data_IF_043020598700
#
_entry.id   IF_043020598700
#
_cell.length_a   1.000
_cell.length_b   1.000
_cell.length_c   1.000
_cell.angle_alpha   90.00
_cell.angle_beta   90.00
_cell.angle_gamma   90.00
#
_symmetry.space_group_name_H-M   'P 1'
#
loop_
_entity.id
_entity.type
_entity.pdbx_description
1 polymer ?
#
# COMPACT_ATOMS: atom_id res chain seq x y z
N UNK A 1 29.77 -64.91 -54.28
CA UNK A 1 30.21 -64.10 -54.14
C UNK A 1 29.05 -62.54 -53.87
N UNK A 2 28.57 -63.01 -53.02
CA UNK A 2 27.28 -61.97 -52.27
C UNK A 2 26.61 -61.89 -50.78
N UNK A 3 27.83 -61.61 -50.20
CA UNK A 3 27.22 -61.28 -48.60
C UNK A 3 28.46 -60.49 -47.75
N UNK A 4 29.15 -59.52 -48.43
CA UNK A 4 30.24 -58.41 -47.58
C UNK A 4 29.65 -56.97 -48.49
N UNK A 5 28.36 -56.62 -48.81
CA UNK A 5 27.91 -54.97 -49.31
C UNK A 5 27.02 -55.05 -48.48
N UNK A 6 26.45 -55.19 -47.19
CA UNK A 6 25.50 -54.56 -46.28
C UNK A 6 26.18 -53.93 -44.89
N UNK A 7 27.26 -54.07 -44.36
CA UNK A 7 28.06 -53.20 -43.58
C UNK A 7 29.06 -52.13 -43.41
N UNK A 8 28.46 -51.28 -44.73
CA UNK A 8 28.61 -49.96 -44.69
C UNK A 8 27.70 -48.75 -45.01
N UNK A 9 27.17 -48.90 -43.88
CA UNK A 9 26.49 -47.94 -43.51
C UNK A 9 26.20 -47.73 -41.92
N UNK A 10 27.52 -47.29 -41.41
CA UNK A 10 27.67 -46.56 -40.02
C UNK A 10 27.21 -45.42 -40.39
N UNK A 11 26.24 -45.06 -39.12
CA UNK A 11 26.68 -44.15 -38.43
C UNK A 11 25.80 -42.83 -38.98
N UNK A 12 24.91 -42.55 -38.69
CA UNK A 12 24.11 -41.26 -38.47
C UNK A 12 23.30 -41.36 -38.16
N UNK A 13 22.65 -40.92 -36.73
CA UNK A 13 21.47 -41.45 -35.94
C UNK A 13 21.68 -41.04 -34.62
N UNK A 14 21.67 -40.72 -34.17
CA UNK A 14 21.99 -40.97 -32.67
C UNK A 14 22.82 -39.81 -31.23
N UNK A 15 22.62 -38.99 -31.78
CA UNK A 15 23.43 -37.44 -31.32
C UNK A 15 22.41 -36.60 -31.31
N UNK A 16 20.99 -36.52 -31.58
CA UNK A 16 19.96 -35.16 -31.38
C UNK A 16 18.98 -36.17 -30.35
N UNK A 17 19.31 -36.11 -29.56
CA UNK A 17 18.12 -36.63 -28.69
C UNK A 17 18.45 -36.55 -27.36
N UNK A 18 19.79 -36.08 -26.31
CA UNK A 18 20.30 -35.84 -25.40
C UNK A 18 20.63 -34.51 -24.83
N UNK A 19 20.34 -33.33 -26.08
CA UNK A 19 20.41 -31.38 -25.50
C UNK A 19 19.10 -30.86 -25.02
N UNK A 20 18.17 -31.28 -25.29
CA UNK A 20 17.20 -30.58 -25.10
C UNK A 20 15.84 -30.71 -23.39
N UNK A 21 16.64 -31.26 -22.81
CA UNK A 21 15.87 -31.31 -21.08
C UNK A 21 16.47 -30.80 -19.90
N UNK A 22 17.54 -30.33 -19.73
CA UNK A 22 18.15 -29.42 -18.24
C UNK A 22 17.53 -28.31 -19.11
N UNK A 23 17.05 -27.31 -20.06
CA UNK A 23 16.79 -26.18 -19.99
C UNK A 23 15.44 -25.98 -19.15
N UNK A 24 14.96 -26.61 -18.66
CA UNK A 24 14.03 -25.82 -18.21
C UNK A 24 13.30 -26.22 -16.78
N UNK A 25 14.18 -25.92 -15.60
CA UNK A 25 14.29 -26.06 -14.73
C UNK A 25 15.40 -24.91 -13.92
N UNK A 26 15.27 -23.88 -14.35
CA UNK A 26 15.73 -23.08 -13.47
C UNK A 26 15.27 -21.01 -13.88
N UNK A 27 13.70 -21.97 -13.48
CA UNK A 27 13.19 -20.35 -13.10
C UNK A 27 13.61 -20.53 -11.71
N UNK A 28 14.72 -19.72 -11.17
CA UNK A 28 14.53 -18.76 -10.00
C UNK A 28 13.72 -18.37 -10.45
N UNK A 29 13.19 -18.41 -9.13
CA UNK A 29 12.24 -17.42 -8.87
C UNK A 29 13.07 -16.77 -7.93
N UNK A 30 13.49 -15.45 -8.07
CA UNK A 30 14.01 -14.12 -7.50
C UNK A 30 12.56 -13.58 -6.87
N UNK A 31 12.19 -14.07 -6.08
CA UNK A 31 11.55 -13.64 -4.82
C UNK A 31 11.60 -12.05 -4.27
N UNK A 32 11.08 -11.33 -5.55
CA UNK A 32 11.21 -9.84 -5.25
C UNK A 32 10.79 -9.87 -3.74
N UNK A 33 11.39 -8.27 -3.11
CA UNK A 33 10.84 -7.72 -2.01
C UNK A 33 9.34 -7.42 -2.12
N UNK A 34 8.22 -8.23 -1.13
CA UNK A 34 6.95 -7.93 -1.37
C UNK A 34 7.21 -6.47 -0.34
N UNK A 35 6.66 -5.51 -0.95
CA UNK A 35 6.25 -3.92 -0.56
C UNK A 35 5.30 -3.74 0.15
N UNK A 36 5.33 -3.45 1.20
CA UNK A 36 4.69 -3.35 2.12
C UNK A 36 3.93 -2.04 1.85
N UNK A 37 2.88 -1.21 1.90
CA UNK A 37 2.07 0.12 1.95
C UNK A 37 1.20 0.54 3.05
N UNK A 38 1.07 1.03 3.50
CA UNK A 38 0.17 2.06 4.83
C UNK A 38 0.80 2.97 5.07
N UNK A 39 -0.66 4.11 5.45
CA UNK A 39 -0.43 4.75 6.37
C UNK A 39 -1.09 5.31 7.40
N UNK A 40 -1.21 5.99 8.65
CA UNK A 40 -2.11 6.07 9.85
C UNK A 40 -3.58 6.79 8.98
N UNK A 41 -4.48 6.53 9.67
CA UNK A 41 -5.65 6.84 8.98
C UNK A 41 -6.80 7.53 10.31
N UNK A 42 -6.91 7.31 11.20
CA UNK A 42 -7.24 7.76 12.65
C UNK A 42 -6.08 7.44 13.62
N UNK A 43 -5.62 8.71 14.56
CA UNK A 43 -5.59 10.03 13.77
C UNK A 43 -5.04 10.12 12.46
N UNK A 44 -5.49 10.84 11.47
CA UNK A 44 -4.96 10.23 9.69
C UNK A 44 -3.79 11.20 9.85
N UNK A 45 -2.65 10.62 8.76
CA UNK A 45 -1.55 11.33 8.39
C UNK A 45 -1.75 12.40 7.42
N UNK A 46 -1.15 13.65 7.60
CA UNK A 46 -0.58 14.38 6.18
C UNK A 46 -1.01 14.08 5.24
N UNK A 47 -0.19 12.67 4.34
CA UNK A 47 -0.08 11.98 3.61
C UNK A 47 -1.51 11.81 3.19
N UNK A 48 -2.20 11.02 4.09
CA UNK A 48 -3.66 10.33 4.10
C UNK A 48 -4.27 11.32 3.74
N UNK A 49 -4.94 12.70 5.01
CA UNK A 49 -5.83 13.60 5.08
C UNK A 49 -5.58 14.17 3.95
N UNK A 50 -4.14 14.77 3.17
CA UNK A 50 -4.01 15.31 2.03
C UNK A 50 -4.74 15.04 0.72
N UNK A 51 -4.38 13.84 0.84
CA UNK A 51 -5.07 12.70 -0.48
C UNK A 51 -6.52 12.47 -0.37
N UNK A 52 -7.07 12.43 0.60
CA UNK A 52 -8.78 12.29 0.95
C UNK A 52 -9.23 13.50 0.86
N UNK A 53 -9.05 15.14 1.05
CA UNK A 53 -9.28 15.72 0.30
C UNK A 53 -9.35 16.90 -0.43
N UNK A 54 -7.86 16.38 -1.08
CA UNK A 54 -7.28 16.44 -2.70
C UNK A 54 -7.41 16.38 -4.02
N UNK A 55 -7.98 14.88 -3.91
CA UNK A 55 -8.10 13.82 -4.92
C UNK A 55 -9.51 14.12 -5.33
N UNK A 56 -10.05 14.75 -6.30
CA UNK A 56 -11.65 14.44 -6.39
C UNK A 56 -11.50 13.32 -7.50
N UNK A 57 -12.95 13.25 -7.88
CA UNK A 57 -13.56 12.04 -8.48
C UNK A 57 -12.84 11.93 -10.13
N UNK A 58 -12.69 13.17 -10.34
CA UNK A 58 -11.70 12.81 -11.55
C UNK A 58 -9.67 12.69 -11.77
N UNK A 59 -9.59 12.28 -10.42
CA UNK A 59 -8.05 11.48 -9.96
C UNK A 59 -7.14 12.94 -9.82
N UNK A 60 -7.63 14.00 -10.30
CA UNK A 60 -6.59 15.36 -10.22
C UNK A 60 -6.59 15.41 -8.56
N UNK A 61 -5.53 15.79 -8.26
CA UNK A 61 -4.98 16.70 -6.73
C UNK A 61 -5.26 18.29 -6.79
N UNK A 62 -6.31 18.48 -6.61
CA UNK A 62 -6.68 20.21 -6.60
C UNK A 62 -6.80 20.33 -4.62
N UNK A 63 -5.73 20.87 -3.60
CA UNK A 63 -6.12 20.82 -2.36
C UNK A 63 -6.61 22.21 -2.85
N UNK A 64 -7.66 22.25 -1.65
CA UNK A 64 -8.22 23.69 -1.00
C UNK A 64 -7.71 24.02 0.40
N UNK A 65 -7.03 22.75 1.18
CA UNK A 65 -5.98 23.08 2.02
C UNK A 65 -5.17 24.15 1.87
N UNK A 66 -4.37 24.98 2.95
CA UNK A 66 -3.13 25.77 2.11
C UNK A 66 -2.26 25.15 2.14
N UNK A 67 -2.28 23.87 3.32
CA UNK A 67 -0.78 23.26 3.87
C UNK A 67 -0.39 21.78 2.94
N UNK A 68 -1.69 21.36 2.38
CA UNK A 68 -1.53 20.14 1.15
C UNK A 68 -1.40 20.36 -0.04
N UNK A 69 -1.50 22.28 -0.08
CA UNK A 69 -1.37 23.19 -1.52
C UNK A 69 0.03 23.52 -1.38
N UNK A 70 0.67 23.79 -0.12
CA UNK A 70 2.10 23.84 -0.47
C UNK A 70 3.01 22.34 -0.30
N UNK A 71 2.66 21.30 -0.14
CA UNK A 71 2.99 20.43 -0.28
C UNK A 71 3.03 20.05 -1.67
N UNK A 72 2.03 20.22 -2.50
CA UNK A 72 1.73 20.03 -4.01
C UNK A 72 2.60 20.76 -4.58
N UNK A 73 3.01 21.94 -4.27
CA UNK A 73 3.96 22.59 -4.52
C UNK A 73 5.36 22.43 -4.63
N UNK A 74 5.50 22.26 -3.54
CA UNK A 74 6.79 21.82 -3.19
C UNK A 74 7.24 20.32 -3.74
N UNK A 75 6.92 19.60 -3.54
CA UNK A 75 6.93 17.63 -3.58
C UNK A 75 6.27 17.25 -4.95
N UNK A 76 5.32 18.19 -5.54
CA UNK A 76 4.03 17.28 -6.71
C UNK A 76 3.32 16.49 -6.11
N UNK A 77 2.82 15.73 -7.07
CA UNK A 77 1.61 15.09 -7.05
C UNK A 77 1.44 13.27 -6.67
N UNK A 78 3.09 13.16 -6.21
CA UNK A 78 3.37 11.65 -6.28
C UNK A 78 3.18 11.53 -5.01
N UNK A 79 2.93 12.12 -3.76
CA UNK A 79 3.01 11.97 -2.68
C UNK A 79 1.69 11.47 -2.28
N UNK A 80 0.60 12.08 -3.23
CA UNK A 80 -0.57 12.39 -2.48
C UNK A 80 -1.42 10.81 -3.40
N UNK A 81 -0.73 10.32 -4.60
CA UNK A 81 -1.25 9.38 -5.14
C UNK A 81 -0.70 8.21 -4.38
N UNK A 82 0.52 8.37 -3.89
CA UNK A 82 1.11 6.87 -2.74
C UNK A 82 1.33 7.45 -1.25
N UNK A 83 0.43 8.05 -1.12
CA UNK A 83 -0.08 8.16 0.64
C UNK A 83 0.71 7.50 1.40
N UNK A 84 0.16 6.01 1.00
CA UNK A 84 0.89 4.89 1.53
C UNK A 84 2.05 4.63 1.86
N UNK A 85 3.16 5.38 1.40
CA UNK A 85 4.51 4.74 0.48
C UNK A 85 5.69 5.48 1.36
N UNK A 86 5.61 6.00 2.66
CA UNK A 86 5.95 6.85 3.16
C UNK A 86 7.36 5.90 3.96
N UNK A 87 8.27 5.41 2.98
CA UNK A 87 9.19 4.52 3.43
C UNK A 87 10.49 4.50 3.66
N UNK A 88 11.41 3.86 4.44
CA UNK A 88 12.74 3.66 4.29
C UNK A 88 12.96 1.43 4.04
N UNK A 89 13.08 1.25 2.94
CA UNK A 89 13.43 0.04 3.08
C UNK A 89 14.76 -0.64 3.62
N UNK A 90 15.70 0.14 3.99
CA UNK A 90 16.71 0.18 4.67
C UNK A 90 16.16 0.54 6.47
N UNK A 91 14.99 1.41 6.78
CA UNK A 91 15.00 1.72 8.10
C UNK A 91 15.27 1.06 9.37
N UNK A 92 14.55 -0.31 9.30
CA UNK A 92 14.98 -1.42 10.24
C UNK A 92 15.10 -0.74 11.93
N UNK A 93 13.28 -0.41 11.62
CA UNK A 93 12.80 0.25 13.54
C UNK A 93 13.33 1.55 13.69
N UNK A 94 14.53 1.69 12.69
CA UNK A 94 15.82 2.66 12.68
C UNK A 94 14.94 4.23 13.06
N UNK A 95 14.72 5.57 13.69
CA UNK A 95 13.88 6.79 13.86
C UNK A 95 15.41 7.84 14.40
N UNK A 96 15.75 8.14 15.24
CA UNK A 96 16.61 9.28 15.75
C UNK A 96 18.47 8.48 15.28
N UNK A 97 19.00 9.72 14.87
CA UNK A 97 19.87 9.54 14.15
C UNK A 97 20.55 8.93 12.74
N UNK A 98 18.78 8.34 12.51
CA UNK A 98 19.07 7.74 10.82
C UNK A 98 18.31 8.74 10.15
N UNK A 99 17.02 9.38 10.57
CA UNK A 99 16.18 10.22 10.02
C UNK A 99 16.49 11.49 10.20
N UNK A 100 16.98 12.47 9.29
CA UNK A 100 17.25 13.76 10.06
C UNK A 100 16.17 14.94 10.35
N UNK A 101 16.40 15.40 11.61
CA UNK A 101 15.91 16.74 11.68
C UNK A 101 14.75 17.26 11.02
N UNK A 102 13.45 17.38 10.43
CA UNK A 102 13.02 18.39 9.75
C UNK A 102 12.55 17.62 8.59
N UNK A 103 13.07 15.96 8.75
CA UNK A 103 12.44 14.73 7.86
C UNK A 103 11.42 13.41 8.26
N UNK A 104 10.94 14.38 9.43
CA UNK A 104 10.13 12.91 10.16
C UNK A 104 9.70 12.68 9.33
N UNK A 105 8.43 13.77 8.77
CA UNK A 105 7.09 13.69 8.17
C UNK A 105 7.17 13.29 6.46
N UNK A 106 8.23 13.12 6.14
CA UNK A 106 8.79 12.73 4.59
C UNK A 106 9.12 11.36 5.03
N UNK A 107 9.81 10.80 5.86
CA UNK A 107 10.72 9.79 6.58
C UNK A 107 12.14 9.88 6.16
N UNK A 108 12.48 10.34 5.73
CA UNK A 108 13.55 10.41 4.62
C UNK A 108 13.29 9.79 3.58
N UNK A 109 12.17 9.84 3.08
CA UNK A 109 12.21 8.65 1.87
C UNK A 109 12.64 8.82 0.66
N UNK A 110 13.26 7.69 -0.03
CA UNK A 110 13.67 7.34 -1.31
C UNK A 110 13.21 6.94 -2.38
N UNK A 111 12.05 6.64 -2.35
CA UNK A 111 11.16 6.06 -2.83
C UNK A 111 10.23 6.81 -4.09
N UNK A 112 9.66 8.06 -2.92
CA UNK A 112 8.95 9.42 -3.38
C UNK A 112 9.49 10.22 -3.25
N UNK A 113 9.43 11.73 -3.49
CA UNK A 113 9.63 12.64 -3.03
C UNK A 113 8.25 13.61 -1.97
N UNK A 114 8.79 13.19 -0.78
CA UNK A 114 7.44 13.59 0.38
C UNK A 114 7.82 14.79 0.77
N UNK A 115 9.25 15.41 0.56
CA UNK A 115 9.53 16.38 1.27
C UNK A 115 8.09 17.74 1.79
N UNK A 116 7.30 17.94 0.76
CA UNK A 116 6.47 19.01 0.71
C UNK A 116 5.53 18.56 1.68
N UNK A 117 5.57 17.43 2.81
CA UNK A 117 4.96 17.13 3.71
C UNK A 117 5.78 17.23 5.33
N UNK A 118 7.05 18.00 4.87
CA UNK A 118 7.55 18.54 5.98
C UNK A 118 7.66 19.81 6.63
N UNK A 119 6.89 20.54 5.66
CA UNK A 119 6.05 21.96 5.72
C UNK A 119 5.69 22.11 6.93
N UNK A 120 6.76 23.12 8.19
CA UNK A 120 5.84 23.78 9.17
C UNK A 120 4.66 24.79 9.08
N UNK A 121 3.73 24.55 9.43
CA UNK A 121 2.31 24.89 9.13
C UNK A 121 1.15 24.44 10.33
N UNK A 122 0.73 25.37 10.95
CA UNK A 122 -0.99 25.18 11.60
C UNK A 122 -1.99 24.59 10.26
N UNK A 123 -1.94 24.62 9.71
CA UNK A 123 -2.95 24.77 8.06
C UNK A 123 -3.31 23.34 7.90
N UNK A 124 -2.08 22.19 8.71
CA UNK A 124 -2.34 20.64 8.24
C UNK A 124 -4.15 20.26 8.85
N UNK A 125 -4.66 19.40 7.77
CA UNK A 125 -5.72 18.89 8.52
C UNK A 125 -5.52 18.03 10.12
N UNK A 126 -6.21 18.35 10.79
CA UNK A 126 -6.43 17.97 12.10
C UNK A 126 -7.20 16.89 12.96
N UNK A 127 -6.68 16.14 13.48
CA UNK A 127 -7.98 15.60 14.41
C UNK A 127 -8.16 16.02 15.92
N UNK A 128 -9.05 15.87 16.23
CA UNK A 128 -9.46 16.57 17.60
C UNK A 128 -9.43 15.79 17.97
N UNK A 129 -9.05 15.70 19.70
CA UNK A 129 -8.43 14.85 20.91
C UNK A 129 -8.83 14.54 22.11
N UNK A 130 -9.52 14.14 22.92
CA UNK A 130 -9.07 14.48 24.59
C UNK A 130 -8.01 13.51 25.00
N UNK A 131 -7.38 14.31 25.78
CA UNK A 131 -5.91 13.65 26.52
C UNK A 131 -6.10 12.50 27.74
N UNK A 132 -5.53 11.44 27.16
CA UNK A 132 -6.03 10.84 27.98
C UNK A 132 -7.08 9.51 27.79
N UNK A 133 -7.92 9.86 27.09
CA UNK A 133 -8.69 8.90 26.17
C UNK A 133 -8.38 7.45 25.97
N UNK A 134 -9.42 6.93 25.70
CA UNK A 134 -9.45 5.66 24.83
C UNK A 134 -9.37 6.09 24.00
N UNK A 135 -8.94 5.11 22.54
CA UNK A 135 -8.92 5.68 21.18
C UNK A 135 -8.38 4.55 20.28
N UNK A 136 -9.16 4.11 19.66
CA UNK A 136 -9.02 3.14 18.23
C UNK A 136 -8.13 3.98 17.19
N UNK A 137 -7.04 3.59 17.61
CA UNK A 137 -6.20 3.33 16.10
C UNK A 137 -6.44 3.40 14.61
N UNK A 138 -6.49 3.42 13.78
CA UNK A 138 -6.42 3.06 12.67
C UNK A 138 -5.32 3.26 11.72
N UNK A 139 -4.59 2.37 10.93
CA UNK A 139 -3.80 2.02 10.58
C UNK A 139 -3.94 1.46 8.59
N UNK A 140 -3.95 1.68 7.41
CA UNK A 140 -4.05 1.32 6.05
C UNK A 140 -3.16 0.19 6.07
N UNK A 141 -3.59 -0.90 5.44
CA UNK A 141 -2.85 -2.56 5.25
C UNK A 141 -3.15 -2.15 3.67
N UNK A 142 -2.63 -1.42 2.77
CA UNK A 142 -2.72 -1.08 1.36
C UNK A 142 -1.77 -2.80 0.89
N UNK A 143 -1.04 -2.75 1.42
CA UNK A 143 -0.39 -4.31 1.69
C UNK A 143 -0.11 -4.70 2.52
N UNK A 144 -0.87 -5.88 3.40
CA UNK A 144 -0.40 -6.33 4.55
C UNK A 144 0.60 -6.85 4.86
N UNK A 145 1.67 -6.58 6.16
CA UNK A 145 2.79 -7.45 6.32
C UNK A 145 2.75 -7.58 8.32
N UNK A 146 3.40 -8.26 8.86
CA UNK A 146 3.78 -8.35 10.13
C UNK A 146 4.67 -7.46 10.67
N UNK A 147 4.23 -7.09 11.86
CA UNK A 147 5.62 -5.97 12.56
C UNK A 147 4.51 -5.55 13.75
N UNK A 148 5.50 -4.34 14.24
CA UNK A 148 5.11 -3.56 15.19
C UNK A 148 4.90 -1.74 14.96
N UNK A 149 3.43 -1.46 15.49
CA UNK A 149 3.31 0.10 15.53
C UNK A 149 3.82 0.33 16.49
N UNK A 150 4.91 2.18 16.11
CA UNK A 150 5.00 2.17 17.39
C UNK A 150 4.39 4.08 17.54
N UNK A 151 3.85 4.94 18.49
CA UNK A 151 3.09 5.84 18.59
C UNK A 151 4.02 6.93 19.61
N UNK A 152 4.28 7.82 18.95
CA UNK A 152 5.13 9.27 19.58
C UNK A 152 4.44 10.21 19.65
N UNK A 153 4.45 10.82 20.47
CA UNK A 153 3.56 12.12 20.67
C UNK A 153 5.09 13.32 20.68
N UNK A 154 4.90 14.33 20.22
CA UNK A 154 5.29 15.46 20.54
C UNK A 154 5.63 16.31 22.24
N UNK A 155 6.42 16.44 22.19
CA UNK A 155 6.75 17.22 24.17
C UNK A 155 5.57 18.61 24.04
N UNK A 156 5.52 19.25 25.22
CA UNK A 156 4.92 20.29 25.22
C UNK A 156 5.80 21.50 24.94
N UNK A 157 4.90 22.28 23.94
CA UNK A 157 5.52 23.47 24.37
C UNK A 157 5.93 23.37 22.83
N UNK A 158 5.96 21.88 22.26
CA UNK A 158 6.12 21.84 20.82
C UNK A 158 5.91 23.47 20.10
N UNK A 159 6.57 23.95 18.89
CA UNK A 159 6.49 24.87 18.38
C UNK A 159 5.84 24.35 16.11
N UNK A 160 4.54 24.13 16.52
CA UNK A 160 4.22 23.81 14.99
C UNK A 160 4.37 24.82 13.58
N UNK A 161 5.22 26.04 13.97
CA UNK A 161 5.64 26.25 12.65
C UNK A 161 7.31 26.55 12.43
N UNK A 162 7.67 25.57 13.51
CA UNK A 162 8.88 24.63 12.83
C UNK A 162 9.10 23.52 12.82
N UNK A 163 10.17 23.13 12.18
CA UNK A 163 10.71 21.45 11.39
C UNK A 163 10.51 21.08 12.43
N UNK A 164 9.68 20.21 12.50
CA UNK A 164 9.82 18.68 13.49
C UNK A 164 11.50 17.89 13.83
N UNK A 165 12.04 18.07 14.64
CA UNK A 165 13.06 17.36 15.37
C UNK A 165 12.81 16.06 15.92
N UNK A 166 13.54 15.44 16.31
CA UNK A 166 13.71 14.23 17.19
C UNK A 166 13.50 14.68 18.75
N UNK A 167 14.32 15.78 18.89
CA UNK A 167 14.33 16.52 20.24
C UNK A 167 12.59 16.91 20.47
N UNK A 168 11.78 16.91 19.28
CA UNK A 168 10.43 18.05 19.59
C UNK A 168 9.35 16.68 20.01
N UNK A 169 9.85 15.44 20.22
CA UNK A 169 9.10 13.88 20.17
C UNK A 169 9.41 13.31 21.73
N UNK A 170 8.67 13.40 22.62
CA UNK A 170 8.21 12.28 23.72
C UNK A 170 9.66 11.11 23.30
N UNK A 171 10.39 10.80 24.24
CA UNK A 171 11.83 9.70 23.83
C UNK A 171 11.18 8.28 24.10
N UNK A 172 10.06 8.05 24.31
CA UNK A 172 9.26 6.71 24.45
C UNK A 172 8.32 7.14 23.74
N UNK A 173 7.69 6.16 22.77
CA UNK A 173 6.20 5.43 22.48
C UNK A 173 5.08 5.70 23.41
N UNK A 174 4.18 6.38 23.44
CA UNK A 174 3.08 6.30 24.33
C UNK A 174 2.59 5.15 23.94
N UNK A 175 2.48 4.22 23.21
CA UNK A 175 2.24 2.99 22.77
C UNK A 175 3.09 2.00 22.02
N UNK A 176 2.60 0.87 22.08
CA UNK A 176 3.25 -0.03 21.02
C UNK A 176 2.12 -1.20 20.78
N UNK A 177 2.06 -1.38 19.29
CA UNK A 177 1.00 -2.92 19.03
C UNK A 177 1.80 -3.63 17.85
N UNK A 178 1.94 -4.79 18.40
CA UNK A 178 2.11 -6.16 17.17
C UNK A 178 1.30 -6.48 16.91
N UNK A 179 1.58 -7.18 15.38
CA UNK A 179 0.46 -8.02 14.65
C UNK A 179 -0.86 -7.45 15.04
N UNK A 180 -1.70 -6.28 14.89
CA UNK A 180 -2.86 -6.18 15.46
C UNK A 180 -3.99 -6.88 14.49
N UNK A 181 -5.05 -7.03 14.71
CA UNK A 181 -6.03 -7.48 13.49
C UNK A 181 -6.41 -6.33 12.94
N UNK A 182 -6.89 -7.22 11.54
CA UNK A 182 -6.97 -6.00 10.44
C UNK A 182 -8.25 -6.51 9.52
N UNK A 183 -9.35 -5.56 9.23
CA UNK A 183 -10.50 -6.00 8.27
C UNK A 183 -10.22 -4.95 7.03
N UNK A 184 -10.94 -5.59 5.77
CA UNK A 184 -10.95 -4.94 4.42
C UNK A 184 -9.77 -5.85 3.85
N UNK A 185 -9.64 -5.81 2.80
CA UNK A 185 -8.78 -6.18 1.78
C UNK A 185 -7.57 -5.21 1.17
N UNK A 186 -6.72 -6.12 0.72
CA UNK A 186 -5.37 -5.53 0.07
C UNK A 186 -5.69 -4.49 -1.25
N UNK A 187 -5.12 -3.62 -1.19
CA UNK A 187 -5.18 -2.31 -2.15
C UNK A 187 -6.63 -1.43 -2.09
N UNK A 188 -7.16 -1.67 -0.47
CA UNK A 188 -8.48 -1.15 -0.67
C UNK A 188 -7.89 0.17 0.57
N UNK A 189 -8.54 0.96 0.08
CA UNK A 189 -7.90 2.93 0.87
C UNK A 189 -8.99 2.41 2.35
N UNK A 190 -10.05 2.14 2.40
CA UNK A 190 -11.06 1.77 3.23
C UNK A 190 -10.32 0.72 4.40
N UNK A 191 -9.29 -0.06 3.84
CA UNK A 191 -8.98 -1.47 4.91
C UNK A 191 -8.16 -0.42 5.85
N UNK A 192 -8.22 -1.65 7.56
CA UNK A 192 -7.79 -0.63 8.45
C UNK A 192 -6.84 -2.06 9.41
N UNK A 193 -5.40 -1.89 9.82
CA UNK A 193 -5.12 -2.57 11.23
C UNK A 193 -6.01 -1.62 11.95
N UNK A 194 -6.44 -2.14 13.15
CA UNK A 194 -6.85 -1.52 14.13
C UNK A 194 -6.76 -2.43 15.92
N UNK A 195 -6.61 -1.28 16.73
CA UNK A 195 -6.26 -1.52 18.11
C UNK A 195 -6.28 -0.53 19.19
N UNK A 196 -6.87 -0.86 20.09
CA UNK A 196 -7.12 0.05 21.42
C UNK A 196 -6.27 0.97 21.87
N UNK A 197 -5.97 1.74 22.44
CA UNK A 197 -4.48 2.47 23.50
C UNK A 197 -5.04 3.70 23.98
N UNK A 198 -4.71 4.09 25.24
CA UNK A 198 -4.69 4.65 25.87
C UNK A 198 -3.75 6.56 25.36
N UNK A 199 -4.40 7.40 24.63
CA UNK A 199 -4.31 8.80 24.34
C UNK A 199 -3.51 9.28 25.49
N UNK A 200 -2.09 9.77 25.42
CA UNK A 200 -1.05 10.49 26.31
C UNK A 200 -1.88 11.69 27.40
N UNK A 201 -1.67 11.64 28.61
CA UNK A 201 -2.32 12.44 29.63
C UNK A 201 -1.80 13.62 29.66
N UNK A 202 -1.91 14.69 30.07
CA UNK A 202 -1.85 16.22 30.55
C UNK A 202 -1.33 16.64 29.29
N UNK A 203 -1.86 16.09 27.70
CA UNK A 203 -1.11 17.03 26.40
C UNK A 203 -2.49 18.10 26.44
N UNK A 204 -2.09 19.17 25.62
CA UNK A 204 -3.14 20.48 25.89
C UNK A 204 -2.61 21.33 24.08
N UNK A 205 -3.88 21.41 23.35
CA UNK A 205 -3.35 21.92 21.83
C UNK A 205 -2.87 21.18 21.11
N UNK A 206 -2.52 21.70 20.06
CA UNK A 206 -1.90 21.40 18.79
C UNK A 206 -0.48 20.42 18.96
N UNK A 207 -0.36 19.17 18.57
CA UNK A 207 0.53 18.60 18.52
C UNK A 207 0.37 17.41 17.46
N UNK A 208 2.11 16.42 17.33
CA UNK A 208 1.81 16.14 16.56
C UNK A 208 1.70 13.80 16.92
N UNK A 209 1.44 13.09 16.45
CA UNK A 209 1.14 11.64 16.35
C UNK A 209 1.78 11.14 15.33
N UNK A 210 3.27 10.71 16.06
CA UNK A 210 4.51 9.99 14.68
C UNK A 210 4.23 8.58 15.19
N UNK A 211 3.96 7.92 13.88
CA UNK A 211 3.82 6.43 13.89
C UNK A 211 4.73 5.74 13.25
N UNK A 212 5.49 5.02 13.50
CA UNK A 212 6.69 3.90 13.19
C UNK A 212 6.10 2.76 12.84
N UNK A 213 5.95 2.22 11.71
CA UNK A 213 5.73 0.26 11.80
C UNK A 213 6.75 0.15 11.10
N UNK A 214 7.61 -0.49 12.10
CA UNK A 214 8.93 -1.76 12.00
C UNK A 214 8.48 -2.96 11.27
N UNK A 215 8.52 -3.09 10.29
CA UNK A 215 7.99 -4.85 9.70
C UNK A 215 8.88 -5.87 10.18
N UNK A 216 8.49 -6.87 10.95
CA UNK A 216 9.42 -8.07 11.37
C UNK A 216 9.66 -8.98 10.36
N UNK A 217 9.09 -8.94 8.75
CA UNK A 217 9.77 -9.56 7.96
C UNK A 217 10.40 -9.67 6.75
N UNK A 218 11.28 -7.97 7.12
CA UNK A 218 12.04 -7.01 6.22
C UNK A 218 12.79 -5.96 7.27
N UNK A 219 13.82 -5.58 6.60
CA UNK A 219 13.91 -3.89 6.96
C UNK A 219 13.23 -2.72 6.77
N UNK A 220 12.11 -2.82 6.19
CA UNK A 220 11.38 -2.22 5.46
C UNK A 220 10.58 -1.19 6.39
N UNK A 221 10.86 -0.39 7.09
CA UNK A 221 9.88 0.72 8.23
C UNK A 221 9.19 1.96 7.56
N UNK A 222 7.85 2.38 7.74
CA UNK A 222 6.75 3.40 7.06
C UNK A 222 6.97 4.57 8.69
N UNK A 223 6.84 5.72 8.30
CA UNK A 223 6.45 6.83 8.94
C UNK A 223 5.68 7.40 8.85
N UNK A 224 4.81 8.02 9.52
CA UNK A 224 3.83 8.74 9.57
C UNK A 224 3.00 10.08 10.27
N UNK A 225 3.32 11.57 9.84
CA UNK A 225 2.68 12.44 11.55
C UNK A 225 1.56 12.47 10.58
N UNK A 226 0.57 12.66 12.16
CA UNK A 226 -0.75 13.24 12.10
C UNK A 226 -1.00 13.67 13.23
N UNK A 227 -1.13 15.30 12.19
CA UNK A 227 -1.51 16.63 13.29
C UNK A 227 -2.76 16.58 13.89
N UNK A 228 -2.87 16.84 15.55
CA UNK A 228 -3.77 16.41 15.74
C UNK A 228 -3.92 17.83 17.21
N UNK A 229 -5.41 17.98 17.82
CA UNK A 229 -5.45 18.99 18.82
C UNK A 229 -6.06 18.25 20.38
N UNK A 230 -5.47 18.50 21.03
CA UNK A 230 -5.86 18.42 22.53
C UNK A 230 -6.84 19.37 23.16
N UNK A 231 -8.01 19.34 22.58
CA UNK A 231 -8.65 20.32 22.85
C UNK A 231 -9.99 19.71 23.54
N UNK A 232 -10.28 18.42 23.63
CA UNK A 232 -11.76 18.07 24.47
C UNK A 232 -12.40 17.27 23.21
N UNK A 233 -12.05 17.24 21.94
CA UNK A 233 -12.72 16.19 21.06
C UNK A 233 -12.67 14.41 20.77
N UNK A 234 -13.36 14.53 19.99
CA UNK A 234 -13.77 12.86 20.07
C UNK A 234 -13.09 12.43 18.36
N UNK A 235 -12.66 12.90 17.73
CA UNK A 235 -12.27 12.31 16.57
C UNK A 235 -12.80 13.36 15.31
N UNK A 236 -13.31 13.98 15.58
CA UNK A 236 -13.70 15.32 14.40
C UNK A 236 -12.18 15.93 13.51
N UNK A 237 -12.43 15.79 12.42
CA UNK A 237 -11.09 16.34 12.21
C UNK A 237 -11.79 17.67 10.67
N UNK A 238 -10.68 18.36 11.06
CA UNK A 238 -10.91 20.15 10.78
C UNK A 238 -9.93 19.95 9.80
N UNK A 239 -10.07 20.34 8.47
CA UNK A 239 -10.00 20.99 7.16
C UNK A 239 -9.71 22.17 6.84
N UNK A 240 -8.67 23.13 7.28
CA UNK A 240 -8.40 24.61 6.73
C UNK A 240 -8.84 24.44 5.37
N UNK A 241 -9.41 25.63 4.85
CA UNK A 241 -9.73 26.21 3.82
C UNK A 241 -10.89 24.81 2.62
N UNK A 242 -11.42 23.91 3.93
CA UNK A 242 -12.53 22.84 2.84
C UNK A 242 -13.82 22.80 4.25
N UNK A 243 -14.90 23.85 3.52
CA UNK A 243 -15.78 24.29 4.07
C UNK A 243 -17.06 22.69 4.56
N UNK A 244 -16.35 21.33 3.84
CA UNK A 244 -16.94 20.20 3.54
C UNK A 244 -16.77 19.46 4.52
N UNK A 245 -15.89 19.50 5.54
CA UNK A 245 -14.87 18.52 6.20
C UNK A 245 -15.45 18.35 7.90
N UNK A 246 -16.12 19.41 8.12
CA UNK A 246 -16.63 19.61 8.80
C UNK A 246 -17.66 18.44 9.96
N UNK A 247 -17.98 17.82 9.18
CA UNK A 247 -19.38 16.41 9.58
C UNK A 247 -18.64 15.17 10.13
N UNK A 248 -18.79 14.36 11.18
CA UNK A 248 -18.41 12.75 11.25
C UNK A 248 -18.57 11.92 10.70
N UNK A 249 -19.95 12.14 9.29
CA UNK A 249 -20.20 11.13 8.24
C UNK A 249 -19.00 11.46 7.35
N UNK A 250 -17.95 12.15 7.22
CA UNK A 250 -17.20 12.93 6.14
C UNK A 250 -16.09 11.50 5.96
N UNK A 251 -15.54 11.41 7.44
CA UNK A 251 -14.95 10.14 8.29
C UNK A 251 -14.83 8.75 7.85
N UNK A 252 -16.49 8.44 7.51
CA UNK A 252 -17.15 7.11 7.18
C UNK A 252 -17.61 6.96 5.60
N UNK A 253 -17.72 7.94 4.81
CA UNK A 253 -17.62 8.45 3.45
C UNK A 253 -16.70 8.72 2.40
N UNK A 254 -16.14 8.18 1.74
CA UNK A 254 -15.04 8.11 0.88
C UNK A 254 -14.88 6.96 0.75
N UNK A 255 -16.09 6.48 -0.20
CA UNK A 255 -16.05 5.40 -1.69
C UNK A 255 -15.43 6.13 -2.92
N UNK A 256 -14.33 6.43 -2.72
CA UNK A 256 -14.10 6.64 -4.63
C UNK A 256 -14.31 5.39 -5.29
N UNK A 257 -15.07 5.32 -6.12
CA UNK A 257 -15.41 4.41 -7.20
C UNK A 257 -14.08 4.39 -8.21
N UNK A 258 -13.38 3.21 -7.55
CA UNK A 258 -12.35 2.16 -8.33
C UNK A 258 -12.85 1.35 -9.60
N UNK A 259 -13.01 1.84 -10.63
CA UNK A 259 -13.53 1.44 -11.18
C UNK A 259 -12.56 0.27 -11.63
N UNK A 260 -12.93 -0.69 -11.33
CA UNK A 260 -12.34 -2.45 -11.31
C UNK A 260 -12.71 -2.96 -12.59
N UNK A 261 -12.91 -2.14 -13.75
CA UNK A 261 -12.95 -2.33 -14.96
C UNK A 261 -11.79 -2.11 -16.43
N UNK A 262 -11.24 -2.26 -16.58
CA UNK A 262 -9.59 -2.53 -17.33
C UNK A 262 -8.29 -3.19 -16.47
N UNK A 263 -8.57 -3.52 -15.63
CA UNK A 263 -7.29 -4.46 -15.67
C UNK A 263 -7.72 -5.80 -15.92
N UNK A 264 -7.67 -6.48 -17.09
CA UNK A 264 -7.51 -7.63 -17.50
C UNK A 264 -6.04 -8.25 -17.33
N UNK A 265 -5.99 -9.48 -17.06
CA UNK A 265 -4.60 -10.20 -16.78
C UNK A 265 -3.60 -9.33 -15.39
N UNK A 266 -3.71 -9.53 -14.39
CA UNK A 266 -2.82 -10.26 -13.71
C UNK A 266 -3.17 -11.65 -12.40
N UNK A 267 -4.21 -12.76 -12.87
CA UNK A 267 -4.48 -13.72 -12.54
C UNK A 267 -3.53 -15.13 -13.12
N UNK A 268 -1.87 -15.02 -12.61
CA UNK A 268 -1.39 -16.15 -13.10
C UNK A 268 -0.24 -16.72 -12.11
N UNK A 269 -0.60 -16.83 -11.00
CA UNK A 269 0.02 -17.87 -9.67
C UNK A 269 -0.64 -18.65 -9.24
N UNK A 270 -1.71 -19.28 -9.11
CA UNK A 270 -1.90 -20.42 -8.25
C UNK A 270 -2.57 -21.58 -8.96
N UNK A 271 -1.96 -22.79 -8.70
CA UNK A 271 -2.41 -24.20 -9.74
C UNK A 271 -1.09 -25.13 -10.08
N UNK A 272 0.00 -25.23 -9.47
CA UNK A 272 0.83 -26.56 -9.37
C UNK A 272 0.32 -27.73 -8.44
N UNK A 273 -0.54 -28.19 -9.39
CA UNK A 273 -1.04 -29.44 -8.44
C UNK A 273 -1.42 -30.77 -9.67
N UNK A 274 -0.04 -31.52 -9.22
CA UNK A 274 0.30 -32.54 -10.15
C UNK A 274 -0.68 -33.83 -11.81
N UNK A 275 0.13 -34.00 -12.20
CA UNK A 275 -0.80 -35.04 -13.61
C UNK A 275 -0.75 -35.81 -13.19
N UNK A 276 -1.59 -37.06 -13.21
CA UNK A 276 -1.85 -38.26 -13.98
C UNK A 276 -3.19 -38.11 -14.84
N UNK A 277 -3.04 -38.92 -16.01
CA UNK A 277 -3.99 -39.39 -16.80
C UNK A 277 -4.77 -40.41 -16.61
N UNK A 278 -5.76 -40.28 -17.24
CA UNK A 278 -6.51 -41.83 -17.36
C UNK A 278 -7.47 -41.60 -18.69
N UNK A 279 -7.49 -42.97 -19.53
CA UNK A 279 -7.52 -42.88 -20.67
C UNK A 279 -9.27 -43.90 -20.90
N UNK A 280 -10.02 -43.27 -21.59
CA UNK A 280 -11.30 -44.65 -22.14
C UNK A 280 -12.53 -44.15 -21.92
N UNK A 281 -13.36 -43.67 -22.46
CA UNK A 281 -14.55 -44.71 -22.89
C UNK A 281 -14.91 -44.33 -24.11
N UNK A 282 -15.19 -45.37 -24.91
CA UNK A 282 -16.13 -45.64 -26.45
C UNK A 282 -17.45 -45.49 -26.18
N UNK A 283 -17.87 -45.25 -26.94
CA UNK A 283 -19.70 -45.09 -27.41
C UNK A 283 -20.35 -44.79 -28.43
N UNK A 284 -20.22 -45.05 -30.02
CA UNK A 284 -20.91 -45.07 -30.93
C UNK A 284 -21.90 -44.25 -30.94
N UNK A 285 -22.24 -43.50 -32.21
CA UNK A 285 -22.62 -43.49 -33.39
C UNK A 285 -24.11 -43.32 -33.67
N UNK A 286 -24.32 -42.43 -34.29
CA UNK A 286 -25.31 -42.18 -35.55
C UNK A 286 -25.36 -41.03 -36.61
N UNK A 287 -26.11 -41.82 -37.27
CA UNK A 287 -25.46 -41.34 -39.20
C UNK A 287 -26.43 -40.02 -39.80
N UNK A 288 -25.86 -39.38 -40.34
CA UNK A 288 -26.68 -38.59 -41.64
C UNK A 288 -27.37 -37.06 -41.47
N UNK A 289 -27.53 -36.44 -42.15
CA UNK A 289 -27.74 -36.23 -43.50
C UNK A 289 -27.64 -34.51 -43.61
N UNK A 290 -26.66 -34.57 -44.65
CA UNK A 290 -26.13 -33.49 -45.59
C UNK A 290 -26.86 -33.21 -46.81
N UNK A 291 -27.71 -32.16 -47.28
CA UNK A 291 -28.00 -30.98 -48.12
C UNK A 291 -29.30 -29.88 -47.65
N UNK A 292 -28.78 -29.28 -47.98
CA UNK A 292 -27.94 -28.50 -49.04
C UNK A 292 -29.22 -28.00 -50.07
N UNK A 293 -30.04 -26.56 -50.17
CA UNK A 293 -30.78 -25.78 -50.70
C UNK A 293 -30.31 -24.31 -50.54
N UNK A 294 -29.56 -23.49 -52.11
CA UNK A 294 -30.04 -22.18 -52.37
C UNK A 294 -30.55 -22.25 -53.46
N UNK A 295 -31.03 -21.20 -54.26
CA UNK A 295 -31.90 -20.75 -54.13
C UNK A 295 -32.70 -20.81 -55.97
N UNK A 296 -34.35 -20.32 -55.70
CA UNK A 296 -34.36 -20.16 -57.34
C UNK A 296 -35.38 -18.75 -57.56
N UNK A 297 -34.56 -18.26 -58.61
CA UNK A 297 -35.30 -17.10 -58.79
C UNK A 297 -36.09 -17.11 -60.05
N UNK A 298 -37.19 -16.77 -60.38
CA UNK A 298 -37.97 -16.57 -61.74
C UNK A 298 -38.41 -16.02 -62.01
N UNK A 299 -38.12 -15.33 -63.48
CA UNK A 299 -38.50 -14.38 -64.31
C UNK A 299 -37.42 -12.92 -63.95
#
# INVERSE_FOLDING_TARGET
MSDQRKHRLRGIGLLTAAATLPAMAAVVFTGGSAAAHGAPMDPGSRTYLCWKYSVGENGAVEPTNPACAAALEASGANGFYNWFAVLRSDGAGRTEGFIPDGELCSGGATVYDFSGFDIPSEEWPTTHLTSGADWEFTYNPWAHHPGTFHQYVTVDGWDPNAPLGWDDLEDAPFHSETDPPYRGGVGDAESEYYWDAQLPEGKEGRHIIYTVWERSDSEETFYGCSDVVFDGGNGEVTVPGDDTAASPEAMTAFTAPVDARETGAHDAHAGHAAHSPDSGATGTSALAVLQGFLPGAAG
#
